data_IF_407704119218
#
_entry.id   IF_407704119218
#
_cell.length_a   1.000
_cell.length_b   1.000
_cell.length_c   1.000
_cell.angle_alpha   90.00
_cell.angle_beta   90.00
_cell.angle_gamma   90.00
#
_symmetry.space_group_name_H-M   'P 1'
#
loop_
_entity.id
_entity.type
_entity.pdbx_description
1 polymer ?
#
# COMPACT_ATOMS: atom_id res chain seq x y z
N UNK A 1 12.22 9.20 -10.83
CA UNK A 1 11.34 8.26 -9.71
C UNK A 1 10.70 7.53 -10.28
N UNK A 2 11.14 6.36 -9.74
CA UNK A 2 9.30 5.53 -10.36
C UNK A 2 7.90 6.12 -10.02
N UNK A 3 6.85 5.53 -10.26
CA UNK A 3 5.68 6.61 -10.27
C UNK A 3 5.03 5.17 -9.20
N UNK A 4 4.04 5.53 -8.18
CA UNK A 4 3.52 4.69 -7.41
C UNK A 4 2.79 3.33 -7.67
N UNK A 5 2.46 3.67 -8.44
CA UNK A 5 1.63 2.63 -9.92
C UNK A 5 2.72 1.30 -9.80
N UNK A 6 3.71 1.88 -10.11
CA UNK A 6 5.40 0.76 -10.52
C UNK A 6 5.68 0.35 -9.13
N UNK A 7 5.50 0.85 -8.06
CA UNK A 7 6.17 -0.02 -6.51
C UNK A 7 5.96 -0.94 -6.43
N UNK A 8 7.20 -1.99 -5.58
CA UNK A 8 6.82 -2.94 -4.65
C UNK A 8 6.19 -2.76 -3.58
N UNK A 9 5.41 -4.00 -2.89
CA UNK A 9 5.03 -3.43 -1.78
C UNK A 9 5.85 -3.04 -0.69
N UNK A 10 7.09 -3.21 -0.65
CA UNK A 10 7.90 -2.60 0.46
C UNK A 10 8.27 -1.42 0.08
N UNK A 11 8.79 -0.99 -1.20
CA UNK A 11 9.04 0.27 -1.35
C UNK A 11 7.99 0.79 -1.36
N UNK A 12 6.27 0.83 -1.38
CA UNK A 12 5.59 1.69 -1.45
C UNK A 12 5.06 1.87 0.48
N UNK A 13 4.87 0.73 0.91
CA UNK A 13 5.19 0.84 2.69
C UNK A 13 5.75 1.46 3.31
N UNK A 14 7.11 1.53 2.87
CA UNK A 14 8.52 2.36 3.33
C UNK A 14 8.00 3.81 3.26
N UNK A 15 7.56 4.38 1.74
CA UNK A 15 7.44 5.59 1.86
C UNK A 15 6.22 5.83 2.07
N UNK A 16 5.75 4.94 2.93
CA UNK A 16 4.07 5.44 3.82
C UNK A 16 4.57 5.68 4.84
N UNK A 17 5.33 4.92 5.56
CA UNK A 17 5.44 5.00 6.82
C UNK A 17 6.73 6.75 6.50
N UNK A 18 7.50 7.28 5.84
CA UNK A 18 7.94 8.34 5.60
C UNK A 18 6.82 9.31 5.38
N UNK A 19 6.16 9.29 5.11
CA UNK A 19 4.81 10.28 4.51
C UNK A 19 4.22 10.73 6.07
N UNK A 20 3.85 9.51 6.54
CA UNK A 20 3.09 9.33 8.08
C UNK A 20 3.64 10.24 9.12
N UNK A 21 5.58 10.00 9.01
CA UNK A 21 6.53 10.60 9.77
C UNK A 21 6.61 11.63 10.11
N UNK A 22 6.58 12.55 8.54
CA UNK A 22 6.22 13.54 8.37
C UNK A 22 5.41 14.78 8.73
N UNK A 23 4.35 13.89 8.54
CA UNK A 23 2.59 14.50 8.88
C UNK A 23 2.73 14.64 10.34
N UNK A 24 2.84 13.56 11.33
CA UNK A 24 3.12 13.12 12.92
C UNK A 24 4.14 14.36 13.02
N UNK A 25 5.17 14.71 12.84
CA UNK A 25 6.07 16.03 13.06
C UNK A 25 5.56 17.15 13.06
N UNK A 26 4.69 17.26 12.14
CA UNK A 26 4.10 18.60 11.87
C UNK A 26 5.11 20.05 11.62
N UNK A 27 4.33 20.98 11.63
CA UNK A 27 5.21 22.39 11.27
C UNK A 27 5.50 22.50 9.38
N UNK A 28 4.85 21.96 9.23
CA UNK A 28 4.05 22.22 7.49
C UNK A 28 3.19 22.99 7.53
N UNK A 29 3.22 23.56 6.33
CA UNK A 29 2.10 24.78 5.73
C UNK A 29 1.05 23.90 5.37
N UNK A 30 -0.20 24.55 5.11
CA UNK A 30 -1.25 23.65 4.72
C UNK A 30 -1.14 23.32 3.37
N UNK A 31 -0.46 23.27 2.39
CA UNK A 31 -0.47 23.05 0.77
C UNK A 31 1.08 21.86 1.19
N UNK A 32 1.48 21.59 1.67
CA UNK A 32 2.80 20.95 2.02
C UNK A 32 2.11 19.64 2.86
N UNK A 33 0.96 19.95 3.45
CA UNK A 33 0.40 18.79 4.30
C UNK A 33 -0.34 18.48 3.51
N UNK A 34 -1.40 18.91 3.04
CA UNK A 34 -2.26 18.21 1.94
C UNK A 34 -1.91 17.48 0.32
N UNK A 35 -0.40 17.87 0.36
CA UNK A 35 0.23 17.07 -0.98
C UNK A 35 1.00 15.78 -0.42
N UNK A 36 1.34 15.69 1.30
CA UNK A 36 2.11 14.66 1.73
C UNK A 36 0.46 13.97 2.09
N UNK A 37 -0.81 13.99 2.60
CA UNK A 37 -2.15 13.49 2.71
C UNK A 37 -1.91 12.44 1.55
N UNK A 38 -2.12 13.39 0.42
CA UNK A 38 -2.22 12.47 -1.16
C UNK A 38 -1.87 11.53 -1.48
N UNK A 39 -0.38 12.29 -1.49
CA UNK A 39 0.83 11.13 -1.62
C UNK A 39 0.46 9.60 -0.45
N UNK A 40 0.60 10.14 0.78
CA UNK A 40 0.22 9.08 1.66
C UNK A 40 -1.16 8.08 1.29
N UNK A 41 -1.83 8.98 0.59
CA UNK A 41 -3.38 8.01 0.23
C UNK A 41 -3.01 6.98 -1.10
N UNK A 42 -2.16 7.80 -2.16
CA UNK A 42 -1.80 6.73 -3.34
C UNK A 42 -0.92 5.40 -2.64
N UNK A 43 0.02 5.55 -1.76
CA UNK A 43 1.18 4.51 -1.23
C UNK A 43 -0.45 3.37 -0.27
N UNK A 44 -0.97 3.89 0.35
CA UNK A 44 -1.80 3.06 0.95
C UNK A 44 -2.69 2.42 0.03
N UNK A 45 -3.33 3.07 -0.90
CA UNK A 45 -3.91 2.48 -2.15
C UNK A 45 -3.41 1.14 -3.02
N UNK A 46 -1.90 1.77 -3.40
CA UNK A 46 -0.83 0.69 -3.59
C UNK A 46 -0.69 -0.74 -2.73
N UNK A 47 -0.36 -0.48 -1.55
CA UNK A 47 -0.15 -1.38 -0.51
C UNK A 47 -1.51 -2.33 -0.02
N UNK A 48 -2.70 -2.06 -0.51
CA UNK A 48 -3.93 -2.82 -0.56
C UNK A 48 -3.98 -3.34 -1.38
N UNK A 49 -4.09 -2.80 -2.57
CA UNK A 49 -4.07 -3.75 -3.87
C UNK A 49 -2.66 -4.86 -4.09
N UNK A 50 -1.92 -4.73 -3.90
CA UNK A 50 -0.99 -5.86 -3.28
C UNK A 50 -1.20 -6.72 -2.24
N UNK A 51 -1.85 -6.66 -1.12
CA UNK A 51 -2.45 -7.24 -0.07
C UNK A 51 -3.70 -8.00 -0.51
N UNK A 52 -4.77 -7.67 -1.32
CA UNK A 52 -5.77 -8.13 -2.14
C UNK A 52 -5.34 -9.32 -2.83
N UNK A 53 -4.16 -8.82 -4.21
CA UNK A 53 -4.19 -9.80 -4.49
C UNK A 53 -2.79 -11.04 -3.89
N UNK A 54 -2.50 -10.61 -2.96
CA UNK A 54 -2.11 -11.62 -2.10
C UNK A 54 -2.74 -12.54 -1.49
N UNK A 55 -4.05 -12.15 -1.21
CA UNK A 55 -5.28 -12.22 -0.48
C UNK A 55 -5.82 -13.63 -1.42
N UNK A 56 -6.26 -13.44 -2.71
CA UNK A 56 -6.95 -13.67 -3.78
C UNK A 56 -6.19 -15.04 -3.81
N UNK A 57 -4.73 -15.02 -4.08
CA UNK A 57 -3.90 -16.25 -4.48
C UNK A 57 -4.36 -17.34 -3.69
N UNK A 58 -4.19 -17.10 -2.21
CA UNK A 58 -4.15 -17.90 -1.13
C UNK A 58 -5.65 -18.47 -1.20
N UNK A 59 -6.94 -17.77 -1.45
CA UNK A 59 -7.68 -18.21 -1.61
C UNK A 59 -8.03 -19.08 -2.48
N UNK A 60 -7.92 -18.70 -3.53
CA UNK A 60 -7.56 -19.89 -4.94
C UNK A 60 -6.61 -21.32 -4.45
N UNK A 61 -6.07 -20.98 -3.85
CA UNK A 61 -4.60 -22.21 -3.67
C UNK A 61 -5.63 -22.92 -2.70
N UNK A 62 -6.44 -22.52 -1.29
CA UNK A 62 -7.21 -23.14 -0.79
C UNK A 62 -8.50 -23.82 -1.31
N UNK A 63 -9.41 -23.25 -1.74
CA UNK A 63 -10.29 -23.93 -2.43
C UNK A 63 -10.15 -24.69 -3.77
N UNK A 64 -8.99 -25.07 -4.30
CA UNK A 64 -8.14 -26.13 -5.02
C UNK A 64 -7.96 -27.25 -4.23
N UNK A 65 -7.47 -27.05 -2.96
CA UNK A 65 -6.95 -27.75 -1.91
C UNK A 65 -8.06 -28.90 -1.60
N UNK A 66 -9.27 -28.07 -1.07
CA UNK A 66 -10.75 -28.74 -0.83
C UNK A 66 -11.54 -29.10 -2.22
N UNK A 67 -11.08 -29.05 -3.07
CA UNK A 67 -11.81 -29.86 -4.27
C UNK A 67 -11.30 -30.98 -4.65
N UNK A 68 -10.09 -31.23 -4.10
CA UNK A 68 -9.30 -32.68 -4.75
C UNK A 68 -9.52 -33.44 -3.74
N UNK A 69 -10.29 -32.98 -2.34
CA UNK A 69 -10.04 -34.50 -1.26
C UNK A 69 -11.46 -34.52 -1.38
N UNK A 70 -12.44 -34.21 -2.46
CA UNK A 70 -13.93 -34.76 -2.19
C UNK A 70 -14.45 -35.97 -3.32
#
# INVERSE_FOLDING_TARGET
MKPISQLGYEEARDALIEVVAQLEHGGLDLDTSLKLWERGEELAKRCEEHLAGARQKVAETLAASESEDG
#
